data_IF_616832447667
#
_entry.id   IF_616832447667
#
_cell.length_a   1.000
_cell.length_b   1.000
_cell.length_c   1.000
_cell.angle_alpha   90.00
_cell.angle_beta   90.00
_cell.angle_gamma   90.00
#
_symmetry.space_group_name_H-M   'P 1'
#
loop_
_entity.id
_entity.type
_entity.pdbx_description
1 polymer ?
#
# COMPACT_ATOMS: atom_id res chain seq x y z
N UNK A 1 41.65 5.87 23.59
CA UNK A 1 40.34 4.45 22.62
C UNK A 1 39.95 3.82 23.75
N UNK A 2 38.42 3.90 23.96
CA UNK A 2 37.29 3.56 24.33
C UNK A 2 36.38 2.35 23.95
N UNK A 3 36.68 1.04 23.32
CA UNK A 3 35.75 0.41 22.95
C UNK A 3 34.50 -0.07 23.55
N UNK A 4 33.36 0.32 23.74
CA UNK A 4 32.21 -0.51 24.98
C UNK A 4 31.54 -1.24 23.76
N UNK A 5 31.60 -2.39 24.30
CA UNK A 5 30.64 -3.92 23.32
C UNK A 5 29.52 -3.27 23.68
N UNK A 6 28.90 -3.80 22.37
CA UNK A 6 27.31 -3.62 22.58
C UNK A 6 26.85 -5.47 22.97
N UNK A 7 26.29 -5.72 23.67
CA UNK A 7 25.68 -7.18 24.59
C UNK A 7 24.64 -7.41 22.84
N UNK A 8 24.30 -8.32 22.23
CA UNK A 8 22.89 -8.88 21.44
C UNK A 8 22.60 -9.75 22.23
N UNK A 9 21.29 -9.51 22.86
CA UNK A 9 20.23 -10.34 23.44
C UNK A 9 19.54 -10.91 22.59
N UNK A 10 20.09 -11.56 21.86
CA UNK A 10 19.45 -12.86 21.43
C UNK A 10 18.09 -13.48 22.58
N UNK A 11 16.72 -13.13 22.39
CA UNK A 11 15.12 -13.96 22.94
C UNK A 11 15.12 -14.97 21.38
N UNK A 12 15.78 -16.16 21.71
CA UNK A 12 14.91 -17.09 20.70
C UNK A 12 13.95 -17.62 21.52
N UNK A 13 12.44 -17.54 21.22
CA UNK A 13 11.78 -18.57 22.07
C UNK A 13 10.57 -19.12 20.79
N UNK A 14 10.69 -19.93 20.00
CA UNK A 14 10.18 -20.75 19.15
C UNK A 14 8.91 -21.75 20.33
N UNK A 15 7.89 -20.75 20.40
CA UNK A 15 6.71 -21.94 20.76
C UNK A 15 5.53 -21.75 20.29
N UNK A 16 5.31 -23.16 19.08
CA UNK A 16 4.67 -22.72 18.36
C UNK A 16 3.15 -23.20 19.07
N UNK A 17 1.82 -22.37 18.50
CA UNK A 17 0.25 -22.55 19.28
C UNK A 17 -0.65 -22.28 17.83
N UNK A 18 -1.78 -23.45 17.64
CA UNK A 18 -1.98 -24.18 16.58
C UNK A 18 -3.22 -23.04 16.21
N UNK A 19 -2.57 -21.99 15.23
CA UNK A 19 -3.67 -21.13 14.42
C UNK A 19 -3.42 -20.99 13.12
N UNK A 20 -2.23 -22.11 12.41
CA UNK A 20 -1.68 -22.35 11.00
C UNK A 20 -2.22 -22.31 9.77
N UNK A 21 -3.70 -21.67 10.02
CA UNK A 21 -4.17 -21.88 8.72
C UNK A 21 -5.28 -20.43 8.48
N UNK A 22 -4.44 -19.35 8.44
CA UNK A 22 -5.02 -18.17 7.70
C UNK A 22 -3.61 -18.09 7.13
N UNK A 23 -3.96 -18.33 5.84
CA UNK A 23 -2.81 -18.12 4.85
C UNK A 23 -2.52 -16.66 4.37
N UNK A 24 -2.33 -15.52 4.71
CA UNK A 24 -2.45 -13.95 4.55
C UNK A 24 -2.18 -13.56 5.42
N UNK A 25 -1.15 -13.56 6.55
CA UNK A 25 -0.63 -12.62 7.01
C UNK A 25 0.57 -11.93 6.52
N UNK A 26 0.56 -10.87 5.46
CA UNK A 26 1.32 -10.26 4.57
C UNK A 26 1.88 -9.46 6.36
N UNK A 27 3.25 -8.98 5.37
CA UNK A 27 3.83 -8.22 6.61
C UNK A 27 3.37 -6.98 6.49
N UNK A 28 2.72 -6.41 8.06
CA UNK A 28 1.54 -5.55 8.43
C UNK A 28 2.96 -4.48 8.35
N UNK A 29 2.57 -3.67 7.22
CA UNK A 29 3.07 -2.17 7.49
C UNK A 29 3.21 -1.79 8.99
N UNK A 30 3.92 -1.81 10.15
CA UNK A 30 4.09 -0.97 11.34
C UNK A 30 3.66 0.37 11.27
N UNK A 31 2.15 0.67 11.29
CA UNK A 31 1.37 2.11 11.01
C UNK A 31 1.24 2.23 12.78
N UNK A 32 2.27 2.74 12.84
CA UNK A 32 1.81 3.36 14.46
C UNK A 32 1.39 4.66 14.37
N UNK A 33 1.57 5.35 13.65
CA UNK A 33 0.79 6.64 13.63
C UNK A 33 -0.58 6.95 12.97
N UNK A 34 -1.81 7.64 12.93
CA UNK A 34 -2.91 8.17 12.21
C UNK A 34 -2.30 8.81 11.29
N UNK A 35 -1.52 9.73 11.64
CA UNK A 35 -0.74 10.79 10.60
C UNK A 35 0.53 10.04 9.11
N UNK A 36 1.08 9.24 9.72
CA UNK A 36 1.84 8.80 8.70
C UNK A 36 0.62 8.08 7.82
N UNK A 37 -0.39 7.33 8.50
CA UNK A 37 -1.31 6.38 7.81
C UNK A 37 -1.86 7.53 6.43
N UNK A 38 -2.40 8.66 7.01
CA UNK A 38 -2.79 9.78 6.19
C UNK A 38 -2.03 10.25 5.06
N UNK A 39 -0.66 10.56 5.27
CA UNK A 39 0.08 10.94 4.60
C UNK A 39 0.41 9.97 3.48
N UNK A 40 0.50 8.60 4.25
CA UNK A 40 0.62 6.89 2.73
C UNK A 40 -0.71 7.06 1.81
N UNK A 41 -1.98 7.18 2.57
CA UNK A 41 -3.26 7.13 1.79
C UNK A 41 -3.60 8.26 0.71
N UNK A 42 -3.01 9.81 1.11
CA UNK A 42 -2.82 10.70 0.37
C UNK A 42 -2.13 10.57 -1.12
N UNK A 43 -0.49 10.12 -0.69
CA UNK A 43 0.23 9.76 -1.60
C UNK A 43 -0.07 9.16 -2.36
N UNK A 44 -0.76 7.95 -1.92
CA UNK A 44 -1.33 6.46 -3.08
C UNK A 44 -2.65 7.24 -3.93
N UNK A 45 -3.09 7.97 -3.65
CA UNK A 45 -3.92 8.61 -4.75
C UNK A 45 -3.37 9.03 -5.68
N UNK A 46 -2.17 10.17 -5.42
CA UNK A 46 -2.02 10.31 -6.45
C UNK A 46 -0.51 9.50 -7.68
N UNK A 47 -0.55 8.41 -7.58
CA UNK A 47 0.22 7.53 -7.77
C UNK A 47 -0.92 6.55 -8.81
N UNK A 48 -1.82 5.79 -8.03
CA UNK A 48 -2.58 5.09 -8.12
C UNK A 48 -3.53 5.46 -8.84
N UNK A 49 -4.43 6.38 -8.99
CA UNK A 49 -5.44 7.00 -9.64
C UNK A 49 -4.97 7.88 -10.52
N UNK A 50 -5.22 7.33 -12.05
CA UNK A 50 -5.40 8.03 -13.16
C UNK A 50 -6.20 8.82 -13.42
N UNK A 51 -7.37 9.78 -13.02
CA UNK A 51 -8.31 10.37 -13.45
C UNK A 51 -7.76 11.79 -12.49
N UNK A 52 -7.99 13.10 -12.80
CA UNK A 52 -7.64 14.18 -11.72
C UNK A 52 -9.06 14.33 -11.33
N UNK A 53 -9.95 14.20 -11.74
CA UNK A 53 -11.16 14.46 -11.01
C UNK A 53 -11.37 13.55 -10.17
N UNK A 54 -11.29 12.13 -9.90
CA UNK A 54 -10.93 11.03 -9.25
C UNK A 54 -9.91 11.44 -8.22
N UNK A 55 -8.69 11.79 -8.37
CA UNK A 55 -8.08 12.45 -7.45
C UNK A 55 -8.62 12.95 -6.48
N UNK A 56 -8.99 14.18 -7.47
CA UNK A 56 -9.35 15.17 -5.90
C UNK A 56 -10.21 14.81 -5.52
N UNK A 57 -11.42 14.14 -5.83
CA UNK A 57 -12.67 13.40 -5.21
C UNK A 57 -11.99 12.98 -4.16
N UNK A 58 -11.37 11.40 -4.44
CA UNK A 58 -10.93 11.08 -2.92
C UNK A 58 -9.81 11.73 -2.12
N UNK A 59 -9.06 12.85 -2.63
CA UNK A 59 -7.99 13.84 -1.61
C UNK A 59 -9.47 14.57 -0.68
N UNK A 60 -9.78 14.97 -1.26
CA UNK A 60 -10.96 15.80 -0.48
C UNK A 60 -11.73 15.04 0.26
N UNK A 61 -12.45 14.29 0.59
CA UNK A 61 -13.11 12.94 0.95
C UNK A 61 -12.03 12.27 2.12
N UNK A 62 -10.75 12.13 1.69
CA UNK A 62 -9.95 11.61 3.04
C UNK A 62 -9.70 12.81 3.90
N UNK A 63 -9.89 13.64 3.05
CA UNK A 63 -8.54 14.89 4.28
C UNK A 63 -10.32 15.47 5.20
N UNK A 64 -11.22 15.42 4.44
CA UNK A 64 -12.66 15.47 5.29
C UNK A 64 -12.89 14.53 6.27
N UNK A 65 -12.99 13.37 6.13
CA UNK A 65 -12.86 12.31 6.87
C UNK A 65 -12.07 12.29 7.85
N UNK A 66 -10.40 12.72 8.04
CA UNK A 66 -9.81 12.66 8.71
C UNK A 66 -10.05 13.91 9.68
N UNK A 67 -10.34 15.18 9.13
CA UNK A 67 -11.02 16.58 10.02
C UNK A 67 -12.30 15.92 10.95
N UNK A 68 -12.97 14.63 10.55
CA UNK A 68 -13.88 14.35 11.33
C UNK A 68 -12.91 13.58 12.67
N UNK A 69 -12.29 12.45 12.06
CA UNK A 69 -12.24 11.01 12.85
C UNK A 69 -11.24 11.74 13.47
N UNK A 70 -10.15 12.78 13.64
CA UNK A 70 -9.07 13.01 14.04
C UNK A 70 -9.43 13.28 15.44
N UNK A 71 -10.32 13.88 15.90
CA UNK A 71 -10.74 14.58 16.86
C UNK A 71 -11.92 13.25 18.35
N UNK A 72 -11.41 11.99 17.74
CA UNK A 72 -12.12 10.81 18.54
C UNK A 72 -10.60 10.58 19.69
N UNK A 73 -10.92 10.63 20.75
CA UNK A 73 -10.37 10.22 21.92
C UNK A 73 -10.25 8.59 22.14
N UNK A 74 -11.17 7.96 21.49
CA UNK A 74 -11.27 6.64 22.40
C UNK A 74 -10.31 5.72 21.46
N UNK A 75 -9.22 5.07 22.32
CA UNK A 75 -8.37 4.00 21.33
C UNK A 75 -9.09 2.92 20.48
N UNK A 76 -9.49 2.37 20.68
CA UNK A 76 -10.42 1.45 19.67
C UNK A 76 -10.80 2.06 18.69
N UNK A 77 -11.67 2.80 18.57
CA UNK A 77 -12.51 3.45 17.63
C UNK A 77 -10.78 4.12 17.09
N UNK A 78 -10.13 5.01 17.07
CA UNK A 78 -8.65 5.27 16.53
C UNK A 78 -8.66 4.35 15.79
N UNK A 79 -8.35 3.19 16.61
CA UNK A 79 -7.60 1.92 15.89
C UNK A 79 -8.31 1.15 14.93
N UNK A 80 -10.17 1.27 14.83
CA UNK A 80 -10.32 0.60 14.26
C UNK A 80 -10.74 1.77 12.75
N UNK A 81 -10.65 2.93 13.11
CA UNK A 81 -10.34 4.02 11.82
C UNK A 81 -9.11 3.74 11.29
N UNK A 82 -8.11 3.41 11.32
CA UNK A 82 -6.85 3.00 11.15
C UNK A 82 -6.72 1.52 10.39
N UNK A 83 -7.47 0.42 10.64
CA UNK A 83 -7.87 -0.71 10.28
C UNK A 83 -8.65 -0.30 9.00
N UNK A 84 -9.41 0.65 9.07
CA UNK A 84 -10.42 0.96 7.66
C UNK A 84 -9.72 1.45 6.80
N UNK A 85 -8.71 2.49 7.11
CA UNK A 85 -7.63 3.34 6.27
C UNK A 85 -6.64 2.56 5.69
N UNK A 86 -6.07 1.28 6.52
CA UNK A 86 -5.40 0.43 5.69
C UNK A 86 -5.76 -0.22 4.92
N UNK A 87 -7.19 -0.64 4.95
CA UNK A 87 -8.13 -1.90 3.99
C UNK A 87 -8.51 -0.35 2.75
N UNK A 88 -8.63 0.75 2.71
CA UNK A 88 -8.56 1.54 1.87
C UNK A 88 -7.25 1.55 0.98
N UNK A 89 -6.07 1.86 1.95
CA UNK A 89 -4.95 1.30 1.14
C UNK A 89 -4.49 0.48 0.56
N UNK A 90 -4.96 -0.53 0.94
CA UNK A 90 -4.27 -1.90 0.23
C UNK A 90 -5.55 -2.41 -1.02
N UNK A 91 -6.79 -1.77 -1.06
CA UNK A 91 -7.50 -1.67 -1.94
C UNK A 91 -7.16 -0.86 -3.12
N UNK A 92 -6.16 0.58 -2.68
CA UNK A 92 -6.05 1.23 -3.78
C UNK A 92 -4.90 0.25 -4.73
N UNK A 93 -3.73 -0.31 -4.50
CA UNK A 93 -2.75 -1.08 -4.84
C UNK A 93 -2.94 -2.47 -5.42
N UNK A 94 -4.06 -2.84 -4.69
CA UNK A 94 -4.74 -4.47 -5.22
C UNK A 94 -4.95 -4.23 -6.81
N UNK A 95 -4.23 -4.92 -7.48
CA UNK A 95 -4.62 -5.13 -8.99
C UNK A 95 -6.13 -5.88 -9.08
N UNK A 96 -6.95 -5.74 -10.11
CA UNK A 96 -8.37 -5.64 -10.11
C UNK A 96 -8.97 -7.12 -10.03
N UNK A 97 -7.75 -8.20 -10.36
CA UNK A 97 -7.84 -9.27 -10.09
C UNK A 97 -6.98 -10.18 -9.90
N UNK A 98 -7.02 -9.91 -8.30
CA UNK A 98 -5.74 -10.93 -7.56
C UNK A 98 -6.07 -12.17 -7.40
N UNK A 99 -4.63 -12.57 -7.52
CA UNK A 99 -4.67 -14.38 -6.83
C UNK A 99 -4.56 -14.39 -5.46
N UNK A 100 -5.43 -15.55 -5.11
CA UNK A 100 -4.70 -15.60 -3.69
C UNK A 100 -3.65 -15.88 -3.48
N UNK A 101 -2.85 -15.26 -2.13
CA UNK A 101 -1.62 -15.12 -1.56
C UNK A 101 -0.50 -14.29 -2.57
N UNK A 102 -0.98 -13.11 -2.69
CA UNK A 102 -0.62 -11.82 -3.56
C UNK A 102 -0.20 -11.81 -2.71
N UNK A 103 1.34 -10.77 -2.39
CA UNK A 103 1.62 -10.04 -1.15
C UNK A 103 1.60 -8.20 -1.67
N UNK A 104 0.47 -7.78 -1.64
CA UNK A 104 0.77 -6.32 -2.09
C UNK A 104 1.56 -5.28 -1.54
N UNK A 105 2.31 -5.26 -2.10
CA UNK A 105 3.30 -3.90 -2.38
C UNK A 105 2.71 -3.05 -2.39
N UNK A 106 3.16 -1.70 -1.14
CA UNK A 106 3.34 -0.13 -1.33
C UNK A 106 4.29 0.08 -1.61
N UNK A 107 3.98 0.88 -3.13
CA UNK A 107 5.57 1.92 -3.43
C UNK A 107 4.84 2.99 -3.72
N UNK A 108 5.30 3.82 -2.30
CA UNK A 108 4.93 5.60 -2.32
C UNK A 108 6.10 6.23 -3.11
N UNK A 109 7.15 5.73 -3.72
CA UNK A 109 7.79 6.72 -4.40
C UNK A 109 7.53 6.95 -5.95
N UNK A 110 7.58 8.56 -5.69
CA UNK A 110 7.50 9.17 -6.99
C UNK A 110 8.35 8.59 -8.45
N UNK A 111 9.58 8.48 -8.31
CA UNK A 111 10.29 8.35 -9.23
C UNK A 111 10.23 6.09 -9.93
N UNK A 112 9.78 5.46 -8.86
CA UNK A 112 9.34 3.95 -8.90
C UNK A 112 7.93 4.01 -9.76
N UNK A 113 7.23 5.20 -9.56
CA UNK A 113 5.88 4.95 -10.30
C UNK A 113 5.93 5.54 -11.16
N UNK A 114 6.83 6.66 -11.46
CA UNK A 114 7.17 7.48 -12.75
C UNK A 114 8.09 6.49 -13.27
N UNK A 115 8.62 5.46 -13.59
CA UNK A 115 9.43 4.49 -14.22
C UNK A 115 8.41 3.01 -14.46
N UNK A 116 7.68 2.47 -13.88
CA UNK A 116 6.32 1.75 -13.99
C UNK A 116 5.36 2.23 -14.79
N UNK A 117 5.00 3.42 -14.86
CA UNK A 117 4.00 3.89 -15.46
C UNK A 117 4.72 4.44 -17.40
N UNK A 118 5.97 4.35 -17.66
CA UNK A 118 6.90 4.38 -18.40
C UNK A 118 7.26 2.57 -19.53
N UNK A 119 7.68 1.95 -18.08
CA UNK A 119 7.34 0.81 -18.97
C UNK A 119 6.15 0.14 -18.86
N UNK A 120 4.87 -0.18 -19.15
CA UNK A 120 3.32 -0.30 -18.81
C UNK A 120 3.26 0.59 -20.37
N UNK A 121 3.86 1.33 -20.26
CA UNK A 121 3.37 2.39 -22.09
C UNK A 121 4.25 1.81 -22.54
N UNK A 122 5.39 1.28 -22.41
CA UNK A 122 6.53 0.50 -23.83
C UNK A 122 5.96 -0.64 -23.78
N UNK A 123 5.11 -1.78 -22.84
CA UNK A 123 4.98 -2.90 -23.53
C UNK A 123 3.14 -2.60 -24.23
N UNK A 124 2.87 -1.78 -23.65
CA UNK A 124 1.20 -1.91 -24.46
C UNK A 124 1.46 -0.99 -25.62
N UNK A 125 2.59 -0.29 -26.12
CA UNK A 125 2.97 -0.09 -27.36
C UNK A 125 3.15 -1.28 -28.44
N UNK A 126 4.12 -1.91 -27.68
CA UNK A 126 4.68 -3.38 -28.17
C UNK A 126 3.67 -4.27 -28.70
N UNK A 127 2.92 -4.84 -27.71
CA UNK A 127 1.88 -5.13 -27.88
C UNK A 127 0.75 -4.83 -28.90
N UNK A 128 0.35 -3.53 -29.19
CA UNK A 128 0.14 -3.00 -30.39
C UNK A 128 0.67 -2.96 -31.62
N UNK A 129 2.08 -2.87 -31.81
CA UNK A 129 2.73 -3.08 -33.23
C UNK A 129 2.90 -4.81 -33.40
N UNK A 130 2.76 -5.34 -32.80
CA UNK A 130 2.67 -6.79 -32.97
C UNK A 130 1.22 -7.63 -33.41
N UNK A 131 -0.27 -6.81 -32.93
CA UNK A 131 -1.18 -7.44 -33.42
C UNK A 131 -1.45 -6.63 -34.74
N UNK A 132 -1.11 -5.44 -35.35
CA UNK A 132 -0.66 -4.88 -36.08
C UNK A 132 -0.09 -5.79 -37.37
N UNK A 133 0.42 -6.15 -37.22
CA UNK A 133 1.34 -6.93 -38.12
C UNK A 133 1.29 -8.35 -37.98
N UNK A 134 0.00 -9.06 -37.15
CA UNK A 134 -0.66 -10.63 -37.52
C UNK A 134 -2.22 -10.48 -38.44
N UNK A 135 -2.49 -8.86 -38.88
CA UNK A 135 -3.99 -8.46 -39.35
C UNK A 135 -3.81 -8.25 -40.64
N UNK A 136 -2.19 -8.49 -41.35
CA UNK A 136 -1.88 -8.47 -42.90
C UNK A 136 -1.30 -9.46 -43.27
N UNK A 137 -1.17 -10.57 -42.98
CA UNK A 137 -1.36 -11.46 -44.00
C UNK A 137 -2.70 -12.17 -43.83
#
# INVERSE_FOLDING_TARGET
MFRRSLAVFYSNTNLGDPGKLMNSQQKVLDINSPLSLLRMCYRSIDICVKSRHARNFFKKRLIDQWAEKSKETNPEKIRFYMDLAGSFLQALHTDRTPKPGMVVKFNLSRRIAHEKKMEERAISNVKRVRKVQKEGE
#
